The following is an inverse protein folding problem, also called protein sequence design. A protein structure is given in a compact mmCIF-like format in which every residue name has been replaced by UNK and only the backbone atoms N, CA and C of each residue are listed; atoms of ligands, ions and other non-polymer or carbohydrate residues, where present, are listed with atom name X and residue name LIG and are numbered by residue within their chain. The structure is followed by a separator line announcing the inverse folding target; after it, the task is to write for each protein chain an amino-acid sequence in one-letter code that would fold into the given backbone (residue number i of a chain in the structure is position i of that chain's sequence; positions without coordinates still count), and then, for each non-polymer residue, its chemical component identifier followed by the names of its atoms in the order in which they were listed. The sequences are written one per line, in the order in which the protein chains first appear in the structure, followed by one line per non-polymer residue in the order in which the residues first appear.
data_IF_092265852567
#
_entry.id   IF_092265852567
#
_cell.length_a   1.000
_cell.length_b   1.000
_cell.length_c   1.000
_cell.angle_alpha   90.00
_cell.angle_beta   90.00
_cell.angle_gamma   90.00
#
_symmetry.space_group_name_H-M   'P 1'
#
loop_
_entity.id
_entity.type
_entity.pdbx_description
1 polymer ?
#
# COMPACT_ATOMS: atom_id res chain seq x y z
N UNK A 1 -5.95 12.95 14.63
CA UNK A 1 -6.29 11.68 13.21
C UNK A 1 -5.16 12.09 12.27
N UNK A 2 -4.40 12.79 12.57
CA UNK A 2 -2.83 12.93 11.95
C UNK A 2 -2.21 11.38 12.22
N UNK A 3 -1.98 11.47 13.68
CA UNK A 3 -1.28 9.86 13.80
C UNK A 3 -2.17 8.47 13.48
N UNK A 4 -3.16 8.80 13.21
CA UNK A 4 -3.78 7.27 12.78
C UNK A 4 -3.95 7.01 11.31
N UNK A 5 -3.22 8.00 10.19
CA UNK A 5 -3.38 7.79 9.26
C UNK A 5 -2.12 7.41 9.00
N UNK A 6 -1.51 8.02 9.61
CA UNK A 6 -0.12 7.26 9.32
C UNK A 6 0.13 5.88 9.54
N UNK A 7 -0.33 5.66 10.96
CA UNK A 7 -0.38 4.14 10.95
C UNK A 7 -0.77 3.28 10.09
N UNK A 8 -2.19 4.08 9.15
CA UNK A 8 -2.98 2.89 8.42
C UNK A 8 -1.74 3.08 6.87
N UNK A 9 -1.18 4.04 6.42
CA UNK A 9 -0.14 4.61 5.61
C UNK A 9 0.77 3.08 5.83
N UNK A 10 1.71 3.21 7.25
CA UNK A 10 2.23 1.99 7.54
C UNK A 10 2.38 0.80 7.50
N UNK A 11 0.93 0.15 7.89
CA UNK A 11 0.23 -0.95 7.73
C UNK A 11 0.15 -1.51 6.65
N UNK A 12 -0.23 -0.71 5.41
CA UNK A 12 -0.01 -0.83 3.93
C UNK A 12 0.89 -1.43 3.46
N UNK A 13 1.75 -0.19 3.63
CA UNK A 13 3.32 -0.58 3.23
C UNK A 13 3.84 -1.84 3.76
N UNK A 14 3.56 -2.43 5.27
CA UNK A 14 3.57 -3.80 5.40
C UNK A 14 2.74 -4.64 4.74
N UNK A 15 2.19 -4.81 4.41
CA UNK A 15 1.17 -5.38 3.86
C UNK A 15 1.49 -5.91 2.45
N UNK A 16 1.65 -5.01 2.04
CA UNK A 16 1.90 -5.10 0.37
C UNK A 16 2.88 -5.35 0.18
N UNK A 17 3.98 -5.93 0.00
CA UNK A 17 5.04 -6.81 -0.05
C UNK A 17 4.36 -8.58 0.35
N UNK A 18 3.53 -8.33 1.63
CA UNK A 18 3.15 -9.78 1.74
C UNK A 18 2.41 -10.61 0.80
N UNK A 19 1.90 -9.54 1.07
CA UNK A 19 0.64 -9.95 -0.95
C UNK A 19 1.41 -10.27 -2.55
N UNK A 20 2.42 -9.57 -2.42
CA UNK A 20 2.97 -9.79 -3.32
C UNK A 20 3.81 -11.67 -3.38
N UNK A 21 4.25 -11.79 -2.46
CA UNK A 21 4.99 -12.68 -1.94
C UNK A 21 4.18 -14.35 -2.04
N UNK A 22 3.27 -13.84 -1.68
CA UNK A 22 2.37 -14.75 -1.69
C UNK A 22 2.29 -15.33 -3.34
N UNK A 23 2.62 -16.86 -3.05
CA UNK A 23 2.21 -17.61 -4.49
C UNK A 23 1.63 -18.64 -4.11
N UNK A 24 -0.19 -18.55 -4.46
CA UNK A 24 -1.27 -19.55 -4.48
C UNK A 24 -0.42 -20.55 -5.89
N UNK A 25 -0.87 -21.85 -5.91
CA UNK A 25 -0.67 -23.25 -6.49
C UNK A 25 -0.85 -22.48 -8.45
N UNK A 26 0.70 -22.89 -8.84
CA UNK A 26 0.64 -22.63 -10.29
C UNK A 26 -0.04 -22.11 -11.32
N UNK A 27 -1.13 -23.32 -11.15
CA UNK A 27 -2.29 -23.56 -11.58
C UNK A 27 -3.49 -22.20 -12.05
N UNK A 28 -3.62 -21.15 -10.69
CA UNK A 28 -4.19 -20.17 -10.45
C UNK A 28 -3.20 -18.92 -10.78
N UNK A 29 -2.90 -18.87 -11.90
CA UNK A 29 -1.79 -17.92 -12.41
C UNK A 29 -2.50 -16.33 -12.57
N UNK A 30 -3.79 -16.40 -13.00
CA UNK A 30 -4.49 -15.21 -12.43
C UNK A 30 -5.25 -14.60 -11.00
N UNK A 31 -5.00 -15.53 -9.97
CA UNK A 31 -4.97 -14.96 -8.66
C UNK A 31 -3.38 -14.71 -8.54
N UNK A 32 -2.01 -15.46 -8.74
CA UNK A 32 -1.34 -14.74 -8.35
C UNK A 32 -0.86 -13.27 -8.66
N UNK A 33 -1.21 -12.60 -10.03
CA UNK A 33 -1.23 -11.86 -10.72
C UNK A 33 -2.10 -10.79 -10.20
N UNK A 34 -3.20 -11.20 -9.73
CA UNK A 34 -4.45 -10.08 -9.07
C UNK A 34 -3.86 -9.98 -7.69
N UNK A 35 -2.79 -10.82 -6.95
CA UNK A 35 -2.72 -10.47 -5.52
C UNK A 35 -1.20 -9.54 -5.45
N UNK A 36 -0.37 -9.80 -6.71
CA UNK A 36 0.67 -9.11 -6.84
C UNK A 36 0.16 -7.45 -7.38
N UNK A 37 -0.67 -7.65 -8.32
CA UNK A 37 -1.40 -5.78 -8.41
C UNK A 37 -1.83 -5.19 -7.01
N UNK A 38 -2.66 -5.94 -6.36
CA UNK A 38 -3.65 -5.70 -5.14
C UNK A 38 -2.02 -5.19 -4.24
N UNK A 39 -1.27 -5.79 -3.88
CA UNK A 39 -0.14 -5.68 -3.55
C UNK A 39 0.71 -4.24 -4.07
N UNK A 40 0.85 -3.85 -4.86
CA UNK A 40 1.96 -3.35 -5.29
C UNK A 40 1.10 -1.52 -5.08
N UNK A 41 -0.39 -2.16 -5.31
CA UNK A 41 -1.65 -1.22 -5.02
C UNK A 41 -1.69 -0.34 -3.88
N UNK A 42 -1.33 -1.17 -2.77
CA UNK A 42 -1.43 -1.42 -0.97
C UNK A 42 -0.12 -0.44 -1.13
N UNK A 43 1.35 -1.02 -1.48
CA UNK A 43 2.65 -0.01 -1.12
C UNK A 43 2.10 1.70 -1.41
N UNK A 44 1.24 1.32 -2.44
CA UNK A 44 1.57 3.13 -3.65
C UNK A 44 0.46 4.00 -2.65
N UNK A 45 -0.66 3.20 -2.27
CA UNK A 45 -1.43 4.18 -1.34
C UNK A 45 -0.79 4.35 0.02
N UNK A 46 -0.25 3.18 0.99
CA UNK A 46 0.72 3.88 1.86
C UNK A 46 1.53 4.54 2.19
N UNK A 47 2.22 4.79 0.78
CA UNK A 47 3.35 5.63 0.31
C UNK A 47 2.97 6.98 0.20
N UNK A 48 1.61 6.83 -0.81
CA UNK A 48 1.02 8.23 -0.87
C UNK A 48 0.05 8.99 0.44
N UNK A 49 -0.43 7.87 1.11
CA UNK A 49 -0.96 8.31 2.91
C UNK A 49 0.18 8.78 3.26
N UNK A 50 1.45 8.56 3.56
CA UNK A 50 2.63 8.73 4.88
C UNK A 50 3.04 10.21 3.96
N UNK A 51 3.32 10.04 2.83
CA UNK A 51 4.18 11.24 2.30
C UNK A 51 3.11 12.31 1.99
N UNK A 52 1.65 12.11 2.45
CA UNK A 52 0.67 13.35 2.63
C UNK A 52 0.95 14.24 3.78
N UNK A 53 1.38 12.95 4.87
CA UNK A 53 1.59 13.11 6.72
C UNK A 53 2.67 13.89 6.84
N UNK A 54 3.92 13.45 5.86
CA UNK A 54 5.34 14.17 6.17
C UNK A 54 5.04 15.80 5.77
N UNK A 55 4.62 15.48 4.34
CA UNK A 55 4.49 17.19 3.46
C UNK A 55 3.08 17.42 3.42
N UNK A 56 2.29 17.99 4.46
CA UNK A 56 1.01 18.42 4.78
C UNK A 56 1.40 19.46 3.70
N UNK A 57 1.84 20.62 3.70
CA UNK A 57 2.10 21.62 3.08
C UNK A 57 2.08 21.66 1.38
N UNK A 58 3.07 20.67 1.27
CA UNK A 58 2.55 20.00 -0.17
C UNK A 58 1.53 20.08 -0.92
N UNK A 59 0.63 18.96 0.12
CA UNK A 59 -1.07 18.98 -0.28
C UNK A 59 -2.04 19.63 -0.22
N UNK A 60 -1.27 20.69 0.81
CA UNK A 60 -2.17 21.99 1.00
C UNK A 60 -2.27 23.57 0.59
N UNK A 61 -2.20 22.93 -1.25
CA UNK A 61 -3.04 23.86 -1.92
C UNK A 61 -3.76 24.23 -2.28
N UNK A 62 -4.53 25.47 -1.77
CA UNK A 62 -5.55 26.20 -1.94
C UNK A 62 -6.36 25.73 -2.84
#
# INVERSE_FOLDING_TARGET
MRLVKGLIGLILIMVGPMLIVITIDDSLLIKNILLKVLGTFCIFIGAKMLHRQFHPNKYKRI
#
